data_IF_823051457648
#
_entry.id   IF_823051457648
#
_cell.length_a   1.000
_cell.length_b   1.000
_cell.length_c   1.000
_cell.angle_alpha   90.00
_cell.angle_beta   90.00
_cell.angle_gamma   90.00
#
_symmetry.space_group_name_H-M   'P 1'
#
loop_
_entity.id
_entity.type
_entity.pdbx_description
1 polymer ?
#
# COMPACT_ATOMS: atom_id res chain seq x y z
N UNK A 1 4.26 -21.32 18.46
CA UNK A 1 4.44 -21.21 17.15
C UNK A 1 4.46 -19.90 16.17
N UNK A 2 5.49 -19.18 16.15
CA UNK A 2 5.46 -18.42 15.15
C UNK A 2 5.15 -18.19 13.76
N UNK A 3 4.70 -17.68 12.90
CA UNK A 3 3.94 -18.31 11.19
C UNK A 3 4.54 -16.95 10.71
N UNK A 4 5.51 -16.83 9.95
CA UNK A 4 5.69 -15.64 8.78
C UNK A 4 5.01 -15.67 7.58
N UNK A 5 4.21 -14.62 7.91
CA UNK A 5 3.43 -14.25 6.31
C UNK A 5 4.78 -12.82 5.57
N UNK A 6 4.42 -13.21 4.15
CA UNK A 6 4.92 -11.69 3.39
C UNK A 6 3.59 -11.61 2.42
N UNK A 7 3.35 -10.60 1.92
CA UNK A 7 2.09 -9.89 1.23
C UNK A 7 2.51 -10.28 0.22
N UNK A 8 2.18 -10.74 -0.99
CA UNK A 8 1.86 -11.12 -2.41
C UNK A 8 1.99 -10.11 -3.14
N UNK A 9 2.75 -9.71 -4.44
CA UNK A 9 2.60 -8.51 -5.01
C UNK A 9 2.94 -7.36 -4.58
N UNK A 10 3.63 -7.43 -3.49
CA UNK A 10 3.53 -5.79 -2.94
C UNK A 10 5.23 -6.03 -2.18
N UNK A 11 5.87 -4.72 -1.95
CA UNK A 11 7.08 -4.64 -1.50
C UNK A 11 7.15 -3.73 -0.72
N UNK A 12 7.56 -3.97 0.19
CA UNK A 12 8.01 -2.70 1.13
C UNK A 12 9.22 -2.42 2.04
N UNK A 13 9.45 -1.56 2.32
CA UNK A 13 11.33 -1.01 2.72
C UNK A 13 11.40 -1.99 3.67
N UNK A 14 12.46 -2.38 4.03
CA UNK A 14 13.20 -3.13 5.12
C UNK A 14 12.78 -2.27 6.24
N UNK A 15 12.81 -2.64 7.53
CA UNK A 15 13.27 -2.27 8.82
C UNK A 15 14.40 -0.92 8.80
N UNK A 16 15.68 -1.45 8.32
CA UNK A 16 16.43 -0.82 8.17
C UNK A 16 17.11 0.63 7.33
N UNK A 17 16.34 0.10 6.14
CA UNK A 17 15.83 1.15 5.19
C UNK A 17 15.23 2.37 5.32
N UNK A 18 15.32 3.45 4.83
CA UNK A 18 14.70 4.88 4.89
C UNK A 18 13.27 4.30 4.90
N UNK A 19 12.45 4.98 5.81
CA UNK A 19 10.91 4.90 5.93
C UNK A 19 10.33 3.26 6.07
N UNK A 20 11.25 2.50 6.64
CA UNK A 20 11.39 1.53 6.92
C UNK A 20 10.40 1.25 8.14
N UNK A 21 10.89 1.98 8.95
CA UNK A 21 9.67 1.98 10.50
C UNK A 21 8.76 2.59 9.97
N UNK A 22 8.48 3.61 9.14
CA UNK A 22 7.23 4.23 8.83
C UNK A 22 6.29 3.88 8.54
N UNK A 23 6.60 2.64 7.14
CA UNK A 23 5.87 1.49 6.98
C UNK A 23 5.70 0.56 7.69
N UNK A 24 6.33 -0.11 8.50
CA UNK A 24 5.85 -1.16 10.01
C UNK A 24 5.01 -0.28 10.69
N UNK A 25 5.02 0.97 11.08
CA UNK A 25 3.92 1.59 11.86
C UNK A 25 3.03 1.87 11.55
N UNK A 26 3.09 2.16 9.85
CA UNK A 26 1.42 2.21 9.69
C UNK A 26 0.86 0.82 9.26
N UNK A 27 1.64 -0.17 9.23
CA UNK A 27 1.09 -1.67 8.89
C UNK A 27 0.87 -2.25 10.42
N UNK A 28 1.51 -1.98 11.12
CA UNK A 28 0.99 -2.30 12.71
C UNK A 28 -0.38 -1.66 13.41
N UNK A 29 -0.74 -0.39 12.86
CA UNK A 29 -1.74 0.25 12.92
C UNK A 29 -3.00 -0.19 11.96
N UNK A 30 -3.22 -1.02 10.68
CA UNK A 30 -4.05 -1.53 10.41
C UNK A 30 -4.31 -2.73 10.67
N UNK A 31 -3.22 -3.04 11.01
CA UNK A 31 -3.59 -4.65 11.78
C UNK A 31 -4.04 -4.85 13.05
N UNK A 32 -3.35 -3.89 13.94
CA UNK A 32 -4.17 -3.58 15.24
C UNK A 32 -5.03 -2.28 15.46
N UNK A 33 -5.96 -1.98 15.12
CA UNK A 33 -6.65 -1.16 16.06
C UNK A 33 -6.61 -0.81 17.44
N UNK A 34 -6.34 0.47 17.50
CA UNK A 34 -6.01 1.17 18.55
C UNK A 34 -7.30 0.67 20.25
N UNK A 35 -8.61 -0.08 19.64
CA UNK A 35 -9.73 -0.42 20.62
C UNK A 35 -9.81 -1.16 20.96
N UNK A 36 -8.32 -2.07 20.55
CA UNK A 36 -8.44 -3.17 21.31
C UNK A 36 -9.12 -4.47 20.66
N UNK A 37 -10.30 -4.37 19.66
CA UNK A 37 -11.10 -4.90 19.71
C UNK A 37 -10.36 -6.37 18.54
N UNK A 38 -10.58 -7.41 19.23
CA UNK A 38 -10.42 -8.76 18.12
C UNK A 38 -10.70 -8.81 17.05
N UNK A 39 -9.39 -7.91 16.05
CA UNK A 39 -9.76 -8.75 14.65
C UNK A 39 -9.49 -9.57 13.78
N UNK A 40 -10.14 -9.63 12.90
CA UNK A 40 -10.32 -11.39 12.06
C UNK A 40 -9.55 -11.01 10.92
N UNK A 41 -8.43 -11.39 10.45
CA UNK A 41 -7.49 -11.48 10.05
C UNK A 41 -7.90 -12.78 8.69
N UNK A 42 -7.76 -13.07 7.44
CA UNK A 42 -8.14 -13.84 7.04
C UNK A 42 -6.71 -13.89 5.60
N UNK A 43 -6.00 -15.31 5.33
CA UNK A 43 -5.10 -15.17 4.91
C UNK A 43 -5.47 -16.01 3.52
N UNK A 44 -5.06 -15.80 2.15
CA UNK A 44 -5.30 -16.85 1.37
C UNK A 44 -3.83 -16.95 0.84
N UNK A 45 -3.32 -18.10 1.52
CA UNK A 45 -1.62 -18.55 1.18
C UNK A 45 -2.00 -19.38 -0.26
N UNK A 46 -0.83 -18.74 -1.09
CA UNK A 46 -0.68 -19.07 -2.81
C UNK A 46 0.71 -19.73 -2.77
N UNK A 47 1.77 -19.95 -1.86
CA UNK A 47 2.92 -20.28 -1.60
C UNK A 47 3.70 -20.24 -0.67
N UNK A 48 5.23 -21.29 -0.36
CA UNK A 48 6.11 -20.31 0.26
C UNK A 48 7.00 -19.83 -0.08
N UNK A 49 7.62 -19.20 1.07
CA UNK A 49 9.02 -18.76 0.43
C UNK A 49 10.46 -19.90 1.05
N UNK A 50 11.41 -19.19 0.59
CA UNK A 50 12.40 -20.14 0.52
C UNK A 50 13.42 -20.46 2.25
N UNK A 51 12.95 -19.58 2.86
CA UNK A 51 13.18 -19.98 4.20
C UNK A 51 11.71 -20.62 5.18
N UNK A 52 10.75 -20.91 4.45
CA UNK A 52 9.47 -21.33 5.45
C UNK A 52 8.45 -20.64 5.54
N UNK A 53 8.41 -19.21 5.22
CA UNK A 53 7.33 -18.39 5.19
C UNK A 53 5.90 -18.14 4.23
N UNK A 54 4.57 -17.94 4.66
CA UNK A 54 4.15 -18.04 3.20
C UNK A 54 3.52 -16.69 2.83
N UNK A 55 3.85 -17.13 1.46
CA UNK A 55 3.63 -15.91 0.86
C UNK A 55 2.04 -16.12 0.56
N UNK A 56 0.83 -15.02 1.00
CA UNK A 56 -0.60 -14.86 1.02
C UNK A 56 -0.76 -13.34 0.57
N UNK A 57 -2.26 -13.42 -0.14
CA UNK A 57 -3.01 -12.43 0.12
C UNK A 57 -3.95 -12.13 1.23
N UNK A 58 -3.64 -10.69 2.43
CA UNK A 58 -4.28 -10.80 3.75
C UNK A 58 -5.53 -9.83 3.62
N UNK A 59 -6.94 -10.37 4.28
CA UNK A 59 -7.63 -9.26 3.97
C UNK A 59 -8.12 -9.32 5.49
N UNK A 60 -8.49 -8.41 6.31
CA UNK A 60 -9.19 -7.72 7.40
C UNK A 60 -10.68 -8.06 7.02
N UNK A 61 -11.59 -8.27 8.20
CA UNK A 61 -12.77 -8.37 8.04
C UNK A 61 -13.20 -6.88 9.25
N UNK A 62 -13.35 -5.85 9.09
CA UNK A 62 -13.57 -4.63 10.11
C UNK A 62 -15.18 -4.70 9.83
N UNK A 63 -16.12 -5.03 11.31
CA UNK A 63 -16.99 -4.71 11.58
C UNK A 63 -17.89 -3.65 11.74
N UNK A 64 -18.12 -2.57 10.75
CA UNK A 64 -18.54 -1.47 11.26
C UNK A 64 -19.55 -1.34 11.42
N UNK A 65 -19.50 -1.06 12.88
CA UNK A 65 -21.04 -0.41 13.81
C UNK A 65 -21.22 0.87 13.10
N UNK A 66 -22.62 1.09 11.90
CA UNK A 66 -22.99 2.13 11.58
C UNK A 66 -23.76 2.30 13.17
N UNK A 67 -23.74 3.56 13.54
CA UNK A 67 -24.57 3.89 14.26
C UNK A 67 -25.85 4.28 13.40
N UNK A 68 -27.16 3.96 12.99
CA UNK A 68 -28.15 4.99 12.28
C UNK A 68 -28.37 5.65 13.02
N UNK A 69 -27.51 6.85 12.92
CA UNK A 69 -28.49 8.20 13.02
C UNK A 69 -29.87 8.59 12.26
N UNK A 70 -30.64 8.28 13.06
CA UNK A 70 -31.81 8.17 12.54
C UNK A 70 -32.16 9.55 11.95
N UNK A 71 -32.13 9.51 10.69
CA UNK A 71 -32.54 10.71 9.80
C UNK A 71 -34.36 10.32 9.66
N UNK A 72 -35.43 11.21 10.52
CA UNK A 72 -36.63 11.07 10.59
C UNK A 72 -37.11 11.80 9.29
N UNK A 73 -36.53 11.57 8.20
CA UNK A 73 -37.19 11.88 6.93
C UNK A 73 -37.99 10.93 6.02
N UNK A 74 -38.68 9.87 6.64
CA UNK A 74 -39.87 9.46 5.93
C UNK A 74 -41.27 9.53 6.50
N UNK A 75 -41.88 10.00 6.88
CA UNK A 75 -42.40 10.34 6.53
C UNK A 75 -44.27 9.93 6.08
N UNK A 76 -44.48 8.45 6.49
CA UNK A 76 -45.04 7.59 5.91
C UNK A 76 -46.39 7.35 6.87
N UNK A 77 -47.96 8.67 6.99
CA UNK A 77 -48.83 8.53 7.33
C UNK A 77 -49.08 7.39 7.33
N UNK A 78 -49.03 6.09 8.55
CA UNK A 78 -50.96 5.50 8.57
C UNK A 78 -50.74 5.87 10.61
N UNK A 79 -51.78 5.33 10.73
CA UNK A 79 -52.19 5.46 12.10
C UNK A 79 -51.89 4.11 13.04
N UNK A 80 -51.48 4.88 14.30
CA UNK A 80 -52.02 4.11 15.70
C UNK A 80 -50.77 2.91 15.83
N UNK A 81 -49.64 3.75 16.58
CA UNK A 81 -48.48 2.56 17.18
C UNK A 81 -48.68 1.62 18.34
N UNK A 82 -48.84 0.13 18.04
CA UNK A 82 -48.71 -0.58 19.42
C UNK A 82 -48.11 -0.44 20.50
N UNK A 83 -48.72 -0.62 22.18
CA UNK A 83 -48.20 -0.04 22.96
C UNK A 83 -46.99 -0.56 23.44
N UNK A 84 -45.96 -1.53 22.79
CA UNK A 84 -45.11 -2.59 23.19
C UNK A 84 -43.53 -2.88 22.89
N UNK A 85 -43.68 -1.92 21.71
CA UNK A 85 -42.38 -1.67 20.79
C UNK A 85 -41.50 -0.51 21.36
N UNK A 86 -40.57 -1.17 22.83
CA UNK A 86 -39.36 -0.90 22.86
C UNK A 86 -38.34 -0.50 21.49
N UNK A 87 -38.40 0.78 21.12
CA UNK A 87 -37.24 0.46 19.64
C UNK A 87 -35.61 0.51 20.19
N UNK A 88 -35.28 -1.07 20.18
CA UNK A 88 -34.09 -1.17 20.09
C UNK A 88 -33.44 -0.64 18.92
N UNK A 89 -31.96 0.19 18.71
CA UNK A 89 -31.52 0.54 17.79
C UNK A 89 -30.88 -0.57 17.08
N UNK A 90 -31.51 -0.98 15.26
CA UNK A 90 -31.25 -1.78 14.93
C UNK A 90 -29.88 -1.83 14.33
N UNK A 91 -28.70 -2.06 15.51
CA UNK A 91 -27.34 -2.37 14.85
C UNK A 91 -27.07 -2.96 13.59
N UNK A 92 -27.29 -2.08 12.19
CA UNK A 92 -26.80 -2.55 11.22
C UNK A 92 -25.21 -3.09 11.36
N UNK A 93 -24.90 -4.14 11.49
CA UNK A 93 -23.31 -4.00 11.56
C UNK A 93 -22.43 -4.39 9.84
N UNK A 94 -22.37 -3.65 9.42
CA UNK A 94 -21.85 -3.57 7.96
C UNK A 94 -20.14 -4.22 8.18
N UNK A 95 -20.15 -5.54 7.51
CA UNK A 95 -18.91 -6.33 7.38
C UNK A 95 -17.78 -5.60 6.15
N UNK A 96 -16.43 -4.84 5.88
CA UNK A 96 -15.85 -4.66 5.05
C UNK A 96 -14.41 -4.89 5.41
N UNK A 97 -14.93 -5.95 4.15
CA UNK A 97 -13.26 -6.97 3.99
C UNK A 97 -12.08 -5.63 3.18
N UNK A 98 -10.88 -5.59 4.06
CA UNK A 98 -10.00 -4.80 3.35
C UNK A 98 -9.05 -5.61 3.04
N UNK A 99 -8.39 -5.19 1.93
CA UNK A 99 -7.26 -5.87 1.37
C UNK A 99 -6.20 -5.04 1.72
N UNK A 100 -5.06 -5.66 2.40
CA UNK A 100 -3.92 -4.92 3.68
C UNK A 100 -3.04 -4.41 2.02
N UNK A 101 -3.08 -5.30 1.47
CA UNK A 101 -1.77 -5.11 -0.03
C UNK A 101 -2.51 -3.68 -0.61
N UNK A 102 -3.57 -3.73 -0.71
CA UNK A 102 -4.24 -2.40 -1.21
C UNK A 102 -4.21 -1.06 -0.48
N UNK A 103 -4.30 -1.41 1.03
CA UNK A 103 -4.39 -0.12 1.47
C UNK A 103 -2.69 -0.29 2.03
N UNK A 104 -1.92 -0.42 2.11
CA UNK A 104 -0.27 -0.44 2.43
C UNK A 104 0.09 0.35 0.61
N UNK A 105 -0.26 0.52 -0.18
CA UNK A 105 -0.07 0.66 -1.79
C UNK A 105 -0.79 1.91 -1.90
N UNK A 106 -1.92 2.05 -1.61
CA UNK A 106 -2.49 3.44 -1.68
C UNK A 106 -2.62 4.56 -0.33
N UNK A 107 -2.06 3.61 0.48
CA UNK A 107 -1.71 5.25 1.48
C UNK A 107 0.24 5.09 1.29
N UNK A 108 0.88 4.97 -0.04
CA UNK A 108 1.99 4.66 -0.41
C UNK A 108 3.49 4.49 0.24
N UNK A 109 3.19 3.41 1.09
CA UNK A 109 3.66 2.83 2.12
C UNK A 109 4.24 1.31 1.83
N UNK A 110 3.93 1.39 0.35
CA UNK A 110 4.34 -0.14 -0.53
C UNK A 110 4.16 0.20 -1.72
N UNK A 111 5.13 -0.28 -2.28
CA UNK A 111 4.90 -0.39 -3.88
C UNK A 111 4.34 -1.75 -4.56
N UNK A 112 4.18 -1.81 -6.06
CA UNK A 112 3.61 -2.93 -6.52
C UNK A 112 4.79 -4.03 -6.46
N UNK A 113 5.14 -5.64 -6.68
CA UNK A 113 5.97 -5.72 -7.51
C UNK A 113 5.48 -6.98 -8.06
N UNK A 114 5.86 -7.36 -9.69
CA UNK A 114 4.89 -8.03 -10.31
C UNK A 114 6.03 -9.05 -10.57
N UNK A 115 5.64 -10.01 -9.24
CA UNK A 115 5.46 -11.31 -9.32
C UNK A 115 5.25 -12.73 -9.74
N UNK A 116 3.91 -12.18 -10.53
CA UNK A 116 2.99 -13.28 -10.74
C UNK A 116 3.16 -12.96 -12.55
N UNK A 117 2.24 -14.14 -13.30
CA UNK A 117 2.28 -13.92 -14.85
C UNK A 117 0.54 -13.05 -15.42
N UNK A 118 0.14 -12.60 -14.16
CA UNK A 118 -1.10 -11.92 -14.35
C UNK A 118 -0.77 -10.13 -13.32
N UNK A 119 -0.54 -9.64 -14.10
CA UNK A 119 -0.33 -8.01 -13.27
C UNK A 119 -1.81 -8.02 -12.27
N UNK A 120 -1.21 -7.27 -11.28
CA UNK A 120 -2.66 -6.90 -10.75
C UNK A 120 -3.25 -5.35 -11.26
N UNK A 121 -3.76 -5.22 -12.08
CA UNK A 121 -4.19 -3.96 -12.34
C UNK A 121 -4.78 -3.29 -11.54
N UNK A 122 -5.54 -3.44 -10.54
CA UNK A 122 -5.84 -2.89 -9.15
C UNK A 122 -5.07 -2.29 -8.71
N UNK A 123 -3.92 -3.19 -7.72
CA UNK A 123 -2.63 -2.52 -7.35
C UNK A 123 -1.99 -1.58 -7.98
N UNK A 124 -2.02 -1.46 -9.31
CA UNK A 124 -1.11 -0.31 -10.01
C UNK A 124 -2.13 0.53 -10.49
N UNK A 125 -2.86 0.98 -10.51
CA UNK A 125 -3.78 1.81 -10.08
C UNK A 125 -3.85 2.41 -9.09
N UNK A 126 -3.88 1.95 -7.96
CA UNK A 126 -4.03 2.55 -6.78
C UNK A 126 -2.63 3.39 -6.21
N UNK A 127 -1.36 2.20 -6.76
CA UNK A 127 -0.16 2.87 -6.87
C UNK A 127 0.09 4.17 -7.59
N UNK A 128 -0.26 4.21 -8.83
CA UNK A 128 -0.45 5.16 -9.55
C UNK A 128 -1.54 6.46 -8.67
N UNK A 129 -2.37 6.46 -8.27
CA UNK A 129 -2.86 7.68 -7.46
C UNK A 129 -1.87 7.51 -6.09
N UNK A 130 -1.87 6.91 -5.53
CA UNK A 130 -0.33 7.46 -4.39
C UNK A 130 0.69 7.84 -4.80
N UNK A 131 1.26 7.57 -5.93
CA UNK A 131 2.10 8.36 -6.04
C UNK A 131 2.24 9.88 -6.77
N UNK A 132 0.88 10.14 -7.52
CA UNK A 132 0.10 11.30 -7.74
C UNK A 132 -0.11 12.08 -6.93
N UNK A 133 -0.54 11.55 -5.63
CA UNK A 133 -0.54 12.27 -4.39
C UNK A 133 0.26 12.60 -3.63
N UNK A 134 1.37 11.99 -3.73
CA UNK A 134 3.13 12.22 -3.27
C UNK A 134 2.02 12.24 -2.06
N UNK A 135 2.18 10.57 -1.42
CA UNK A 135 1.35 10.05 -0.37
C UNK A 135 2.86 9.14 0.21
N UNK A 136 3.14 9.30 1.47
CA UNK A 136 4.17 8.27 2.10
C UNK A 136 5.30 8.32 1.36
N UNK A 137 5.89 7.34 0.85
CA UNK A 137 7.22 7.03 -0.24
C UNK A 137 7.35 7.76 -1.12
N UNK A 138 6.20 8.25 -1.67
CA UNK A 138 6.39 9.14 -3.19
C UNK A 138 6.20 10.36 -2.76
N UNK A 139 6.36 11.25 -1.38
CA UNK A 139 5.71 12.15 -1.06
C UNK A 139 7.35 12.57 -0.74
N UNK A 140 8.29 11.95 -1.06
CA UNK A 140 10.19 12.82 -0.64
C UNK A 140 10.54 12.75 -1.76
N UNK A 141 10.99 13.55 -2.84
CA UNK A 141 11.34 13.67 -4.16
C UNK A 141 12.21 13.02 -4.85
N UNK A 142 12.22 11.75 -4.34
CA UNK A 142 13.32 11.00 -4.92
C UNK A 142 13.36 9.65 -4.35
N UNK A 143 12.39 9.04 -4.26
CA UNK A 143 12.15 7.56 -3.65
C UNK A 143 11.57 6.51 -4.96
N UNK A 144 12.66 5.89 -5.32
CA UNK A 144 13.07 5.16 -6.51
C UNK A 144 12.73 3.47 -6.31
N UNK A 145 11.32 2.75 -6.41
CA UNK A 145 11.18 1.89 -5.78
C UNK A 145 12.40 0.91 -6.29
N UNK A 146 13.36 -0.65 -5.65
CA UNK A 146 14.25 -0.92 -6.71
C UNK A 146 13.60 -1.31 -7.83
N UNK A 147 14.22 -1.53 -8.83
CA UNK A 147 13.87 -1.44 -10.44
C UNK A 147 13.19 -3.56 -9.98
N UNK A 148 12.00 -3.45 -10.82
CA UNK A 148 11.67 -4.92 -10.71
C UNK A 148 12.30 -6.37 -11.12
N UNK A 149 13.76 -6.42 -11.23
CA UNK A 149 14.39 -7.30 -11.46
C UNK A 149 15.31 -8.01 -10.34
N UNK A 150 15.72 -9.36 -10.21
CA UNK A 150 16.02 -9.73 -9.35
C UNK A 150 15.16 -9.93 -7.76
N UNK A 151 14.35 -10.68 -7.20
CA UNK A 151 14.48 -11.41 -5.73
C UNK A 151 15.94 -11.46 -5.52
N UNK A 152 16.32 -10.15 -4.54
CA UNK A 152 17.72 -10.69 -4.18
C UNK A 152 17.68 -11.40 -2.96
N UNK A 153 18.73 -12.36 -2.93
CA UNK A 153 18.99 -13.13 -1.43
C UNK A 153 19.78 -11.94 -0.88
N UNK A 154 18.68 -12.24 0.68
CA UNK A 154 18.97 -11.51 1.89
C UNK A 154 20.59 -10.41 2.13
N UNK A 155 21.19 -10.85 1.65
CA UNK A 155 22.68 -10.87 1.90
C UNK A 155 23.33 -9.81 1.07
N UNK A 156 22.74 -9.13 0.30
CA UNK A 156 23.72 -7.75 -0.47
C UNK A 156 23.77 -6.01 0.62
N UNK A 157 24.46 -6.65 0.98
CA UNK A 157 25.73 -5.61 1.49
C UNK A 157 25.37 -4.09 0.70
N UNK A 158 25.05 -3.23 1.30
CA UNK A 158 25.70 -1.93 0.91
C UNK A 158 24.97 -1.06 0.04
N UNK A 159 24.08 -0.56 0.49
CA UNK A 159 23.82 0.74 -0.71
C UNK A 159 25.27 1.67 -0.76
N UNK A 160 24.99 2.70 -2.14
CA UNK A 160 26.14 3.49 -2.45
C UNK A 160 26.10 5.06 -1.38
N UNK A 161 27.37 4.57 -0.75
CA UNK A 161 27.16 5.90 0.16
C UNK A 161 27.02 7.41 0.04
N UNK A 162 26.20 7.60 -1.35
CA UNK A 162 26.61 8.81 -2.00
C UNK A 162 24.94 9.49 -1.54
N UNK A 163 24.04 9.01 -1.44
CA UNK A 163 23.09 9.69 -1.13
C UNK A 163 22.60 10.98 -0.16
N UNK A 164 23.77 11.18 0.04
CA UNK A 164 24.20 12.60 1.00
C UNK A 164 24.56 13.74 0.62
N UNK A 165 24.02 14.00 -1.24
CA UNK A 165 24.40 15.44 -1.23
C UNK A 165 23.37 15.60 -2.49
N UNK A 166 22.09 16.00 -2.55
CA UNK A 166 22.00 17.48 -2.85
C UNK A 166 21.47 18.39 -1.95
N UNK A 167 21.93 18.89 -1.37
CA UNK A 167 21.29 20.46 -0.91
C UNK A 167 22.23 21.44 -1.06
N UNK A 168 21.43 22.08 -2.43
CA UNK A 168 22.69 23.59 -2.71
C UNK A 168 23.26 23.19 -4.34
N UNK A 169 22.65 23.53 -4.90
CA UNK A 169 23.55 23.91 -6.31
C UNK A 169 22.62 24.13 -7.75
N UNK A 170 22.29 25.12 -8.16
CA UNK A 170 21.93 25.57 -9.22
C UNK A 170 22.58 25.04 -10.51
N UNK A 171 21.35 24.14 -11.11
CA UNK A 171 21.48 23.90 -12.38
C UNK A 171 21.78 24.90 -13.47
N UNK A 172 22.51 25.30 -14.29
CA UNK A 172 22.98 25.78 -15.55
C UNK A 172 22.49 24.93 -16.50
N UNK A 173 21.87 24.91 -17.49
CA UNK A 173 21.67 24.77 -18.60
C UNK A 173 22.43 24.40 -19.57
N UNK A 174 23.36 23.64 -20.29
CA UNK A 174 24.53 23.33 -21.11
C UNK A 174 23.72 22.28 -22.29
N UNK A 175 23.71 23.28 -23.27
CA UNK A 175 22.82 22.79 -24.33
C UNK A 175 24.26 21.76 -24.89
N UNK A 176 24.16 20.33 -25.16
CA UNK A 176 25.14 19.66 -25.58
C UNK A 176 24.93 20.06 -27.41
N UNK A 177 25.58 20.46 -28.06
CA UNK A 177 25.74 21.02 -29.42
C UNK A 177 26.29 19.41 -29.91
N UNK A 178 25.49 18.61 -30.75
CA UNK A 178 26.26 17.80 -32.13
C UNK A 178 27.06 18.28 -32.93
N UNK A 179 28.56 18.34 -33.25
CA UNK A 179 29.18 18.46 -34.13
C UNK A 179 29.10 17.00 -34.71
N UNK A 180 28.32 16.85 -36.09
CA UNK A 180 29.31 16.04 -36.91
C UNK A 180 30.06 16.42 -38.21
N UNK A 181 31.41 15.57 -38.42
CA UNK A 181 32.30 16.01 -39.26
C UNK A 181 31.63 15.35 -40.30
N UNK A 182 31.37 15.33 -41.51
CA UNK A 182 30.99 15.16 -42.74
C UNK A 182 32.43 15.40 -43.48
N UNK A 183 32.84 13.89 -43.58
CA UNK A 183 33.83 13.54 -44.23
C UNK A 183 33.87 13.34 -45.88
N UNK A 184 34.29 14.08 -47.04
CA UNK A 184 34.06 13.74 -48.47
C UNK A 184 34.42 12.76 -48.43
N UNK A 185 33.92 12.02 -50.10
CA UNK A 185 34.53 11.41 -50.84
C UNK A 185 34.83 12.51 -52.16
N UNK A 186 35.75 11.85 -52.96
CA UNK A 186 36.49 12.11 -54.24
C UNK A 186 35.44 11.77 -55.39
N UNK A 187 35.59 12.69 -56.79
CA UNK A 187 35.49 12.54 -57.72
C UNK A 187 35.82 13.82 -58.63
#
# INVERSE_FOLDING_TARGET
>A
MLVRVRLRSVGMPELHEPYGQNARMHLRSVLFPVDGAPQRVLCNVTSVDEVGGFIADVFLNRSIGTVARGDKSFFQKSAVPPPFWTAEPFHCVANVTISVQEEMVRSGWAWVVDTDLVPNVRLRSLMAEAQFAKRGLWGVGDFFPPSQGTLRPRNSKRWPENWRSTRGGRGHFSAARRKATNTRPVM
#
